data_IF_730485612351
#
_entry.id   IF_730485612351
#
_cell.length_a   1.000
_cell.length_b   1.000
_cell.length_c   1.000
_cell.angle_alpha   90.00
_cell.angle_beta   90.00
_cell.angle_gamma   90.00
#
_symmetry.space_group_name_H-M   'P 1'
#
loop_
_entity.id
_entity.type
_entity.pdbx_description
1 polymer ?
#
# COMPACT_ATOMS: atom_id res chain seq x y z
N UNK A 1 -23.07 -11.39 -1.23
CA UNK A 1 -21.69 -11.00 -1.29
C UNK A 1 -21.07 -9.77 -2.27
N UNK A 2 -20.55 -8.88 -1.28
CA UNK A 2 -20.01 -7.79 -1.62
C UNK A 2 -19.16 -7.38 -1.18
N UNK A 3 -18.16 -8.23 -0.33
CA UNK A 3 -16.90 -7.49 0.20
C UNK A 3 -15.46 -8.12 -0.33
N UNK A 4 -15.55 -8.64 -0.74
CA UNK A 4 -13.94 -9.71 -1.45
C UNK A 4 -13.04 -8.78 -1.67
N UNK A 5 -13.23 -7.49 -2.62
CA UNK A 5 -12.27 -6.66 -2.60
C UNK A 5 -11.64 -6.26 -1.69
N UNK A 6 -12.35 -5.79 -1.03
CA UNK A 6 -12.20 -4.91 0.66
C UNK A 6 -10.98 -5.87 1.28
N UNK A 7 -11.73 -7.34 1.17
CA UNK A 7 -11.10 -8.01 2.18
C UNK A 7 -9.82 -8.66 1.50
N UNK A 8 -9.45 -8.55 0.33
CA UNK A 8 -8.03 -8.79 -0.59
C UNK A 8 -7.46 -8.01 -0.10
N UNK A 9 -7.65 -6.49 -0.45
CA UNK A 9 -6.92 -5.21 -0.42
C UNK A 9 -6.29 -5.37 0.85
N UNK A 10 -7.12 -5.37 2.49
CA UNK A 10 -6.74 -5.19 3.55
C UNK A 10 -5.69 -6.51 3.47
N UNK A 11 -5.80 -7.35 3.17
CA UNK A 11 -4.86 -9.16 3.20
C UNK A 11 -3.76 -8.76 2.81
N UNK A 12 -3.38 -8.04 1.89
CA UNK A 12 -2.05 -7.45 1.13
C UNK A 12 -1.79 -6.52 2.03
N UNK A 13 -2.24 -5.39 2.44
CA UNK A 13 -1.65 -4.29 3.15
C UNK A 13 -1.21 -4.82 4.60
N UNK A 14 -1.69 -6.00 5.51
CA UNK A 14 -1.06 -6.80 6.42
C UNK A 14 -0.25 -7.26 6.22
N UNK A 15 0.04 -8.42 5.39
CA UNK A 15 1.09 -9.32 4.63
C UNK A 15 2.25 -8.73 4.26
N UNK A 16 2.51 -7.49 3.34
CA UNK A 16 3.34 -6.59 2.86
C UNK A 16 3.69 -5.67 4.19
N UNK A 17 3.12 -5.37 5.08
CA UNK A 17 3.29 -4.45 5.85
C UNK A 17 4.46 -5.18 7.36
N UNK A 18 4.15 -6.81 7.15
CA UNK A 18 4.76 -7.85 7.45
C UNK A 18 6.14 -8.09 7.01
N UNK A 19 5.92 -8.02 5.36
CA UNK A 19 7.40 -8.32 4.91
C UNK A 19 8.42 -7.24 5.10
N UNK A 20 7.84 -5.75 5.17
CA UNK A 20 8.74 -4.69 4.74
C UNK A 20 9.34 -4.85 5.98
N UNK A 21 8.40 -4.59 7.12
CA UNK A 21 8.91 -4.76 8.48
C UNK A 21 10.04 -5.56 9.07
N UNK A 22 9.74 -7.05 8.51
CA UNK A 22 11.11 -7.89 8.44
C UNK A 22 12.04 -8.38 7.81
N UNK A 23 12.07 -7.86 6.61
CA UNK A 23 13.21 -7.76 5.96
C UNK A 23 13.56 -6.69 5.51
N UNK A 24 13.14 -5.48 5.61
CA UNK A 24 13.73 -4.50 4.97
C UNK A 24 14.41 -3.50 6.06
N UNK A 25 15.59 -3.08 6.05
CA UNK A 25 15.91 -1.65 7.27
C UNK A 25 15.56 -0.80 6.31
N UNK A 26 14.37 0.53 7.31
CA UNK A 26 14.19 2.02 6.55
C UNK A 26 15.36 2.74 6.93
N UNK A 27 15.39 3.72 6.86
CA UNK A 27 16.08 4.75 6.96
C UNK A 27 16.41 5.41 8.82
N UNK A 28 16.48 5.67 9.34
CA UNK A 28 16.51 5.82 10.51
C UNK A 28 15.63 6.66 11.14
N UNK A 29 15.93 8.01 10.61
CA UNK A 29 15.07 9.12 10.27
C UNK A 29 14.29 8.89 9.32
N UNK A 30 13.34 7.99 8.78
CA UNK A 30 12.46 7.67 7.95
C UNK A 30 10.59 7.05 8.51
N UNK A 31 9.89 7.48 9.22
CA UNK A 31 8.59 6.55 9.33
C UNK A 31 7.97 6.55 7.74
N UNK A 32 8.11 5.33 7.67
CA UNK A 32 7.49 4.93 6.19
C UNK A 32 5.93 4.08 6.97
N UNK A 33 5.24 4.08 6.07
CA UNK A 33 3.76 3.73 6.19
C UNK A 33 3.21 3.54 4.96
N UNK A 34 2.60 2.27 5.13
CA UNK A 34 1.55 1.91 4.17
C UNK A 34 0.22 2.36 4.63
N UNK A 35 -0.44 3.08 4.20
CA UNK A 35 -1.55 3.60 4.51
C UNK A 35 -3.30 2.67 3.98
N UNK A 36 -2.69 2.66 2.20
CA UNK A 36 -3.40 1.87 1.95
C UNK A 36 -3.24 0.49 0.79
N UNK A 37 -4.11 -0.09 0.39
CA UNK A 37 -3.98 -1.02 -1.10
C UNK A 37 -5.11 -0.86 -1.70
N UNK A 38 -5.23 -0.45 -3.06
CA UNK A 38 -5.84 -0.30 -4.22
C UNK A 38 -6.35 -1.31 -5.07
N UNK A 39 -6.49 -2.38 -5.10
CA UNK A 39 -6.61 -3.74 -6.13
C UNK A 39 -7.54 -3.11 -7.06
N UNK A 40 -7.42 -3.74 -8.71
CA UNK A 40 -8.08 -3.37 -9.67
C UNK A 40 -9.25 -4.79 -9.70
N UNK A 41 -9.86 -4.80 -10.31
CA UNK A 41 -11.40 -5.55 -10.50
C UNK A 41 -10.95 -7.07 -10.61
N UNK A 42 -10.03 -6.88 -11.72
CA UNK A 42 -9.60 -8.20 -12.20
C UNK A 42 -8.33 -8.26 -11.31
N UNK A 43 -7.81 -8.18 -10.06
CA UNK A 43 -6.71 -8.33 -9.61
C UNK A 43 -5.33 -8.75 -10.20
N UNK A 44 -4.87 -7.92 -11.58
CA UNK A 44 -3.39 -7.94 -11.97
C UNK A 44 -3.37 -6.90 -11.76
N UNK A 45 -3.24 -5.91 -11.18
CA UNK A 45 -2.19 -4.97 -10.17
C UNK A 45 -2.79 -4.51 -9.16
N UNK A 46 -2.22 -4.07 -7.86
CA UNK A 46 -2.25 -3.52 -6.22
C UNK A 46 -1.49 -2.27 -6.60
N UNK A 47 -1.97 -1.27 -6.64
CA UNK A 47 -1.13 0.37 -5.65
C UNK A 47 -1.41 -0.10 -4.57
N UNK A 48 0.01 0.22 -4.09
CA UNK A 48 0.13 0.80 -2.56
C UNK A 48 0.86 1.46 -2.24
N UNK A 49 -0.36 2.54 -1.27
CA UNK A 49 0.52 3.87 -1.38
C UNK A 49 0.56 4.12 0.11
N UNK A 50 2.27 4.79 0.23
CA UNK A 50 3.16 4.90 1.05
C UNK A 50 3.19 5.90 1.31
N UNK A 51 3.30 6.68 2.78
CA UNK A 51 3.55 7.78 3.51
C UNK A 51 5.03 7.63 3.88
N UNK A 52 5.76 8.59 4.10
CA UNK A 52 6.80 8.82 4.29
C UNK A 52 6.78 10.12 4.85
N UNK A 53 7.45 10.05 6.43
CA UNK A 53 7.81 11.45 7.18
C UNK A 53 9.17 11.23 7.51
N UNK A 54 10.24 12.34 7.16
CA UNK A 54 9.82 13.85 6.65
C UNK A 54 9.95 13.28 5.10
N UNK A 55 9.39 14.36 4.00
CA UNK A 55 9.16 13.70 2.38
C UNK A 55 10.34 13.93 1.85
N UNK A 56 11.67 14.37 2.50
CA UNK A 56 12.25 14.45 1.95
C UNK A 56 13.08 13.26 1.75
N UNK A 57 12.70 12.10 2.50
CA UNK A 57 12.96 10.43 2.39
C UNK A 57 12.03 9.84 1.25
N UNK A 58 11.02 10.32 0.83
CA UNK A 58 10.32 9.62 0.12
C UNK A 58 10.40 9.13 -0.79
N UNK A 59 11.52 9.87 -1.75
CA UNK A 59 12.12 9.52 -2.93
C UNK A 59 13.16 8.21 -2.72
N UNK A 60 14.02 8.59 -1.75
CA UNK A 60 14.64 7.53 -1.44
C UNK A 60 14.03 5.94 -0.97
N UNK A 61 13.33 6.00 0.21
CA UNK A 61 12.62 4.88 0.23
C UNK A 61 11.77 4.37 -1.01
N UNK A 62 11.34 4.94 -1.86
CA UNK A 62 10.31 4.48 -2.92
C UNK A 62 11.49 3.74 -3.91
N UNK A 63 12.43 4.55 -4.02
CA UNK A 63 13.46 3.70 -5.36
C UNK A 63 13.81 2.18 -4.58
N UNK A 64 14.14 2.50 -2.89
CA UNK A 64 14.39 1.37 -2.14
C UNK A 64 13.52 -0.39 -2.59
N UNK A 65 12.13 0.31 -2.11
CA UNK A 65 10.66 -0.70 -2.57
C UNK A 65 10.70 -1.25 -3.70
N UNK A 66 11.28 -0.28 -5.58
CA UNK A 66 11.09 -0.44 -6.50
C UNK A 66 11.94 -1.34 -7.00
N UNK A 67 13.74 -1.20 -6.44
CA UNK A 67 14.62 -2.29 -6.44
C UNK A 67 14.08 -3.36 -5.78
N UNK A 68 13.41 -3.67 -4.98
CA UNK A 68 13.03 -4.54 -3.70
C UNK A 68 11.52 -5.56 -4.47
N UNK A 69 10.95 -4.97 -5.32
CA UNK A 69 9.43 -5.33 -5.75
C UNK A 69 9.49 -6.53 -5.95
N UNK A 70 10.48 -7.21 -7.01
CA UNK A 70 10.33 -8.36 -7.28
C UNK A 70 10.50 -9.53 -6.16
N UNK A 71 11.34 -9.17 -5.28
CA UNK A 71 11.42 -9.89 -3.84
C UNK A 71 10.28 -9.96 -2.95
N UNK A 72 9.88 -8.73 -3.06
CA UNK A 72 8.89 -8.82 -2.04
C UNK A 72 7.20 -9.34 -2.61
N UNK A 73 7.21 -8.78 -3.86
CA UNK A 73 6.32 -9.94 -4.46
C UNK A 73 6.38 -11.53 -4.66
N UNK A 74 7.52 -12.24 -4.45
CA UNK A 74 7.79 -13.58 -4.27
C UNK A 74 7.40 -13.81 -2.83
N UNK A 75 7.96 -12.97 -1.48
CA UNK A 75 7.59 -12.87 -0.42
C UNK A 75 5.61 -13.52 0.04
N UNK A 76 5.13 -12.15 -1.17
CA UNK A 76 3.80 -11.96 -0.69
C UNK A 76 3.11 -13.11 -1.59
N UNK A 77 3.60 -13.90 -2.08
CA UNK A 77 3.06 -14.76 -3.56
C UNK A 77 3.10 -16.27 -2.38
N UNK A 78 4.12 -16.32 -1.81
CA UNK A 78 4.10 -17.43 -0.29
C UNK A 78 3.46 -17.39 0.65
N UNK A 79 2.82 -16.25 1.04
CA UNK A 79 1.90 -15.88 2.04
C UNK A 79 0.68 -15.94 1.76
N UNK A 80 0.13 -15.35 0.56
CA UNK A 80 -0.96 -15.48 0.07
C UNK A 80 -1.60 -16.62 -0.48
N UNK A 81 -2.96 -17.37 -0.04
CA UNK A 81 -3.23 -18.40 -0.85
C UNK A 81 -4.27 -18.45 -1.15
N UNK A 82 -3.93 -17.21 -2.50
CA UNK A 82 -4.77 -16.94 -3.32
C UNK A 82 -4.24 -16.81 -4.88
N UNK A 83 -5.06 -17.23 -5.92
CA UNK A 83 -4.65 -16.72 -7.33
C UNK A 83 -5.57 -16.00 -8.13
N UNK A 84 -5.02 -15.19 -9.34
CA UNK A 84 -3.76 -14.80 -9.14
C UNK A 84 -3.55 -13.74 -8.03
N UNK A 85 -2.22 -12.88 -7.20
CA UNK A 85 -1.87 -12.74 -6.54
C UNK A 85 -1.33 -11.29 -7.53
N UNK A 86 -2.13 -9.92 -7.29
CA UNK A 86 -1.88 -8.56 -8.37
C UNK A 86 -0.35 -8.48 -7.89
N UNK A 87 0.06 -7.86 -9.02
CA UNK A 87 1.32 -7.25 -9.09
C UNK A 87 1.08 -6.26 -8.27
N UNK A 88 2.32 -5.74 -7.51
CA UNK A 88 2.50 -4.74 -6.43
C UNK A 88 3.05 -3.42 -7.63
N UNK A 89 2.40 -2.42 -7.13
CA UNK A 89 2.68 -1.11 -7.51
C UNK A 89 2.95 0.01 -6.51
N UNK A 90 4.34 0.50 -5.74
CA UNK A 90 4.07 1.90 -4.84
C UNK A 90 3.92 2.90 -5.71
N UNK A 91 3.08 3.46 -4.61
CA UNK A 91 2.46 5.06 -4.90
C UNK A 91 2.75 5.57 -3.69
N UNK A 92 3.86 6.51 -3.96
CA UNK A 92 4.02 7.61 -2.86
C UNK A 92 2.99 8.67 -2.71
N UNK A 93 2.60 8.61 -1.09
CA UNK A 93 1.27 9.63 -1.02
C UNK A 93 2.27 11.20 -0.34
N UNK A 94 1.59 11.88 -0.84
CA UNK A 94 2.00 13.30 -0.79
C UNK A 94 1.00 13.95 0.48
N UNK A 95 1.23 14.73 1.36
CA UNK A 95 0.73 15.30 2.46
C UNK A 95 -0.31 15.78 1.90
N UNK A 96 -1.26 16.58 0.76
CA UNK A 96 -1.52 16.93 -0.09
C UNK A 96 -2.79 15.96 -0.15
N UNK A 97 -2.45 14.86 -0.64
CA UNK A 97 -3.22 13.72 -1.44
C UNK A 97 -4.46 13.31 -0.29
N UNK A 98 -3.47 13.28 0.99
CA UNK A 98 -4.27 12.49 2.22
C UNK A 98 -5.13 13.59 3.02
N UNK A 99 -4.87 14.84 2.90
CA UNK A 99 -5.63 15.52 3.56
C UNK A 99 -6.84 15.55 2.34
N UNK A 100 -7.40 15.86 0.70
CA UNK A 100 -8.31 15.42 0.08
C UNK A 100 -8.87 14.65 -0.15
N UNK A 101 -8.16 13.21 0.65
CA UNK A 101 -9.30 11.97 0.68
C UNK A 101 -10.02 12.19 1.64
N UNK A 102 -9.53 12.48 2.99
CA UNK A 102 -10.09 12.94 4.08
C UNK A 102 -11.28 13.70 3.52
N UNK A 103 -11.26 15.10 3.27
CA UNK A 103 -12.38 15.48 2.87
C UNK A 103 -13.58 14.74 1.94
N UNK A 104 -12.75 14.14 0.63
CA UNK A 104 -13.76 13.15 0.13
C UNK A 104 -14.42 12.26 0.93
N UNK A 105 -14.06 11.63 1.94
CA UNK A 105 -14.73 10.54 2.85
C UNK A 105 -15.91 11.14 3.32
N UNK A 106 -15.35 12.65 4.09
CA UNK A 106 -16.09 13.19 4.97
C UNK A 106 -17.41 13.72 4.09
N UNK A 107 -17.21 14.14 3.41
CA UNK A 107 -18.42 13.88 1.91
C UNK A 107 -19.51 13.37 1.51
N UNK A 108 -18.74 11.61 1.45
CA UNK A 108 -19.22 10.78 0.94
C UNK A 108 -20.46 10.56 2.44
N UNK A 109 -19.96 10.58 3.37
CA UNK A 109 -20.49 10.42 5.23
C UNK A 109 -21.95 11.65 5.24
N UNK A 110 -21.49 12.79 4.54
CA UNK A 110 -22.71 13.69 4.41
C UNK A 110 -23.53 13.33 3.37
N UNK A 111 -23.56 12.88 2.22
CA UNK A 111 -24.28 12.51 1.32
C UNK A 111 -25.36 11.41 1.52
N UNK A 112 -24.94 10.69 2.66
CA UNK A 112 -25.60 9.39 3.07
C UNK A 112 -26.66 9.71 4.56
N UNK A 113 -26.51 10.89 4.96
CA UNK A 113 -27.43 10.64 6.08
C UNK A 113 -28.26 12.19 5.74
#
# INVERSE_FOLDING_TARGET
MKNRPVQVQELIKQELGQIILREFEMPEDALVTLTRVVASGNLQEAKVFISVVPDARASEVMKMLEQNVYNIQQMLNERLKMRPVPRIRWIAETAGAEAQRIEGLLDQLKKEG
#
